data_IF_621007573520
#
_entry.id   IF_621007573520
#
_cell.length_a   1.000
_cell.length_b   1.000
_cell.length_c   1.000
_cell.angle_alpha   90.00
_cell.angle_beta   90.00
_cell.angle_gamma   90.00
#
_symmetry.space_group_name_H-M   'P 1'
#
loop_
_entity.id
_entity.type
_entity.pdbx_description
1 polymer ?
#
# COMPACT_ATOMS: atom_id res chain seq x y z
N UNK A 1 -60.69 2.13 -58.66
CA UNK A 1 -60.24 3.84 -58.54
C UNK A 1 -59.97 4.40 -57.44
N UNK A 2 -59.16 5.44 -56.76
CA UNK A 2 -58.38 6.19 -56.66
C UNK A 2 -57.62 5.54 -55.15
N UNK A 3 -56.72 5.63 -55.33
CA UNK A 3 -55.57 5.70 -53.97
C UNK A 3 -56.09 7.00 -53.10
N UNK A 4 -55.33 6.69 -51.74
CA UNK A 4 -54.24 7.45 -51.54
C UNK A 4 -53.80 6.81 -49.75
N UNK A 5 -52.56 7.10 -49.54
CA UNK A 5 -51.38 6.66 -48.22
C UNK A 5 -51.41 7.14 -47.31
N UNK A 6 -51.04 6.82 -46.02
CA UNK A 6 -50.25 6.70 -45.24
C UNK A 6 -51.20 6.78 -43.91
N UNK A 7 -50.91 6.26 -42.92
CA UNK A 7 -50.02 6.67 -41.71
C UNK A 7 -49.60 5.18 -41.37
N UNK A 8 -48.37 5.71 -40.80
CA UNK A 8 -47.06 4.44 -39.89
C UNK A 8 -47.78 4.29 -38.16
N UNK A 9 -47.83 3.19 -37.91
CA UNK A 9 -47.81 2.90 -36.45
C UNK A 9 -47.08 1.80 -35.86
N UNK A 10 -45.46 1.31 -36.53
CA UNK A 10 -44.63 0.93 -35.77
C UNK A 10 -45.43 0.61 -34.04
N UNK A 11 -46.22 -0.48 -33.58
CA UNK A 11 -46.17 -1.18 -32.28
C UNK A 11 -45.43 -2.42 -32.04
N UNK A 12 -44.22 -1.95 -31.47
CA UNK A 12 -42.82 -2.67 -31.36
C UNK A 12 -42.58 -1.89 -29.90
N UNK A 13 -43.77 -1.89 -29.08
CA UNK A 13 -43.24 -1.77 -27.56
C UNK A 13 -43.65 -2.47 -26.35
N UNK A 14 -42.34 -3.01 -26.21
CA UNK A 14 -42.05 -3.22 -24.87
C UNK A 14 -42.60 -4.67 -24.02
N UNK A 15 -41.88 -5.86 -24.61
CA UNK A 15 -41.49 -6.46 -24.17
C UNK A 15 -40.48 -6.76 -23.19
N UNK A 16 -39.81 -6.84 -21.61
CA UNK A 16 -38.51 -7.36 -20.85
C UNK A 16 -37.57 -6.13 -20.70
N UNK A 17 -37.96 -5.25 -19.70
CA UNK A 17 -36.49 -4.25 -19.19
C UNK A 17 -36.84 -3.78 -17.83
N UNK A 18 -36.99 -5.13 -17.17
CA UNK A 18 -36.96 -4.76 -15.62
C UNK A 18 -35.96 -5.53 -14.58
N UNK A 19 -35.40 -6.58 -15.53
CA UNK A 19 -34.51 -7.74 -14.82
C UNK A 19 -32.76 -7.56 -15.37
N UNK A 20 -32.51 -6.62 -16.02
CA UNK A 20 -31.06 -6.14 -16.47
C UNK A 20 -30.18 -4.48 -15.60
N UNK A 21 -30.82 -4.96 -14.38
CA UNK A 21 -29.89 -3.71 -13.55
C UNK A 21 -29.51 -3.61 -12.33
N UNK A 22 -29.28 -4.90 -12.10
CA UNK A 22 -28.80 -5.22 -10.82
C UNK A 22 -28.02 -6.24 -11.08
N UNK A 23 -26.78 -6.23 -11.37
CA UNK A 23 -25.38 -7.05 -11.80
C UNK A 23 -24.43 -5.95 -11.93
N UNK A 24 -24.47 -4.96 -12.35
CA UNK A 24 -23.15 -4.14 -12.64
C UNK A 24 -22.62 -3.33 -11.00
N UNK A 25 -23.89 -3.04 -10.32
CA UNK A 25 -23.18 -2.56 -9.20
C UNK A 25 -22.04 -3.65 -8.21
N UNK A 26 -22.64 -4.57 -8.42
CA UNK A 26 -21.44 -5.05 -7.62
C UNK A 26 -20.31 -6.03 -7.90
N UNK A 27 -20.39 -6.09 -9.32
CA UNK A 27 -19.03 -5.71 -10.21
C UNK A 27 -17.69 -4.30 -9.69
N UNK A 28 -18.95 -3.40 -9.70
CA UNK A 28 -17.64 -1.87 -9.33
C UNK A 28 -17.18 -2.22 -7.87
N UNK A 29 -17.91 -2.42 -6.98
CA UNK A 29 -17.64 -2.59 -5.57
C UNK A 29 -16.85 -3.25 -5.53
N UNK A 30 -16.29 -4.78 -6.15
CA UNK A 30 -15.38 -5.70 -5.93
C UNK A 30 -14.02 -5.24 -6.83
N UNK A 31 -14.16 -4.23 -7.50
CA UNK A 31 -13.51 -4.27 -8.59
C UNK A 31 -12.34 -3.28 -7.57
N UNK A 32 -12.98 -2.20 -7.01
CA UNK A 32 -12.42 -1.33 -6.24
C UNK A 32 -12.05 -2.03 -4.60
N UNK A 33 -12.66 -2.94 -4.18
CA UNK A 33 -11.89 -3.41 -3.14
C UNK A 33 -10.81 -4.50 -3.39
N UNK A 34 -10.93 -5.30 -4.99
CA UNK A 34 -9.75 -6.12 -5.29
C UNK A 34 -8.46 -5.30 -5.40
N UNK A 35 -8.53 -3.84 -6.06
CA UNK A 35 -7.65 -2.91 -6.19
C UNK A 35 -7.00 -2.59 -4.98
N UNK A 36 -7.73 -2.11 -4.04
CA UNK A 36 -6.91 -1.29 -2.85
C UNK A 36 -5.84 -2.46 -2.27
N UNK A 37 -6.65 -3.85 -2.33
CA UNK A 37 -5.98 -5.03 -1.86
C UNK A 37 -4.54 -5.33 -2.29
N UNK A 38 -4.70 -4.98 -3.58
CA UNK A 38 -3.29 -4.97 -4.27
C UNK A 38 -2.47 -4.21 -4.07
N UNK A 39 -3.09 -3.12 -3.94
CA UNK A 39 -2.18 -2.04 -3.67
C UNK A 39 -1.36 -1.94 -1.95
N UNK A 40 -2.12 -2.57 -1.25
CA UNK A 40 -1.75 -2.90 -0.11
C UNK A 40 -0.96 -4.35 0.16
N UNK A 41 -0.91 -5.02 -0.33
CA UNK A 41 0.02 -6.62 -0.45
C UNK A 41 0.93 -5.91 -1.20
N UNK A 42 1.42 -4.80 -2.26
CA UNK A 42 2.36 -4.40 -3.12
C UNK A 42 3.35 -3.47 -1.99
N UNK A 43 2.45 -2.79 -1.25
CA UNK A 43 3.12 -1.19 -0.50
C UNK A 43 3.78 -2.40 0.28
N UNK A 44 2.88 -3.43 1.28
CA UNK A 44 3.54 -4.60 2.12
C UNK A 44 4.87 -5.06 1.97
N UNK A 45 5.03 -5.41 0.29
CA UNK A 45 6.14 -6.11 -0.22
C UNK A 45 7.58 -4.96 -0.22
N UNK A 46 7.66 -4.15 -0.99
CA UNK A 46 8.21 -2.99 -0.82
C UNK A 46 8.64 -2.31 0.37
N UNK A 47 7.84 -2.13 1.10
CA UNK A 47 8.44 -1.67 2.52
C UNK A 47 9.16 -3.15 3.14
N UNK A 48 8.74 -4.27 3.13
CA UNK A 48 9.54 -5.49 3.85
C UNK A 48 10.82 -5.44 2.92
N UNK A 49 10.85 -5.29 1.70
CA UNK A 49 12.13 -5.66 1.05
C UNK A 49 13.21 -4.28 1.68
N UNK A 50 12.21 -3.10 1.70
CA UNK A 50 13.29 -1.56 2.19
C UNK A 50 13.79 -2.03 3.72
N UNK A 51 13.01 -2.68 4.47
CA UNK A 51 13.97 -3.02 6.14
C UNK A 51 14.70 -4.62 5.79
N UNK A 52 14.67 -5.39 5.17
CA UNK A 52 15.31 -5.95 4.58
C UNK A 52 16.86 -5.68 4.37
N UNK A 53 16.71 -4.66 3.80
CA UNK A 53 17.88 -4.01 3.30
C UNK A 53 18.95 -2.98 4.76
N UNK A 54 17.66 -2.43 5.39
CA UNK A 54 17.77 -1.45 6.43
C UNK A 54 18.68 -2.85 7.26
N UNK A 55 18.09 -4.04 7.63
CA UNK A 55 18.37 -5.37 8.55
C UNK A 55 19.94 -5.88 8.11
N UNK A 56 20.58 -5.88 6.69
CA UNK A 56 21.56 -5.67 6.40
C UNK A 56 22.74 -5.01 6.29
N UNK A 57 22.46 -3.30 6.34
CA UNK A 57 23.36 -2.11 6.58
C UNK A 57 22.92 -2.38 8.40
N UNK A 58 22.23 -2.35 8.95
CA UNK A 58 22.20 -2.45 10.72
C UNK A 58 23.44 -3.75 10.67
N UNK A 59 23.24 -4.69 10.04
CA UNK A 59 24.60 -6.10 10.30
C UNK A 59 25.86 -5.61 10.28
N UNK A 60 25.99 -4.97 8.62
CA UNK A 60 27.32 -4.04 8.52
C UNK A 60 28.10 -2.83 9.67
N UNK A 61 26.92 -2.27 9.97
CA UNK A 61 27.15 -1.10 11.17
C UNK A 61 27.98 -2.03 12.33
N UNK A 62 26.89 -2.96 12.78
CA UNK A 62 27.66 -3.88 13.60
C UNK A 62 28.85 -4.46 14.04
N UNK A 63 29.12 -4.91 12.43
CA UNK A 63 30.38 -5.67 12.03
C UNK A 63 31.62 -4.91 12.10
N UNK A 64 31.34 -3.25 11.09
CA UNK A 64 32.57 -2.27 11.93
C UNK A 64 32.60 -1.78 12.81
N UNK A 65 31.60 -1.67 13.85
CA UNK A 65 31.58 -1.52 15.09
C UNK A 65 32.53 -2.67 15.70
N UNK A 66 33.76 -2.65 15.75
CA UNK A 66 34.70 -3.38 16.51
C UNK A 66 34.33 -3.72 18.12
N UNK A 67 34.91 -4.22 18.78
CA UNK A 67 34.81 -4.49 20.64
C UNK A 67 35.13 -3.60 20.91
N UNK A 68 35.45 -2.01 20.11
CA UNK A 68 35.76 -0.78 20.81
C UNK A 68 34.88 -0.09 20.56
N UNK A 69 33.44 0.15 19.76
CA UNK A 69 32.40 0.76 19.55
C UNK A 69 32.26 1.86 20.68
N UNK A 70 32.17 3.09 20.49
CA UNK A 70 32.11 4.00 21.57
C UNK A 70 30.57 3.89 22.07
N UNK A 71 30.14 4.09 23.70
CA UNK A 71 28.88 4.38 23.89
C UNK A 71 27.94 4.87 22.67
N UNK A 72 28.35 5.83 21.78
CA UNK A 72 27.13 6.56 21.00
C UNK A 72 27.17 5.23 20.04
N UNK A 73 27.94 4.96 19.27
CA UNK A 73 27.95 3.70 18.31
C UNK A 73 26.74 2.47 18.79
N UNK A 74 27.16 2.26 20.06
CA UNK A 74 25.89 1.24 20.47
C UNK A 74 24.70 1.60 20.45
N UNK A 75 24.91 2.91 21.16
CA UNK A 75 23.05 3.22 21.30
C UNK A 75 22.65 3.62 20.09
N UNK A 76 23.67 4.41 19.16
CA UNK A 76 22.60 4.52 17.35
C UNK A 76 21.80 3.28 17.18
N UNK A 77 23.16 2.32 17.17
CA UNK A 77 22.58 1.00 16.86
C UNK A 77 21.64 0.89 17.54
N UNK A 78 21.04 0.68 18.27
CA UNK A 78 19.99 -0.35 19.57
C UNK A 78 19.11 1.13 18.93
N UNK A 79 19.32 2.34 18.92
CA UNK A 79 18.01 3.37 18.57
C UNK A 79 17.84 2.66 16.80
N UNK A 80 18.24 2.54 16.11
CA UNK A 80 18.06 1.96 14.69
C UNK A 80 17.09 0.72 14.63
N UNK A 81 17.73 -0.67 15.62
CA UNK A 81 16.76 -2.03 15.49
C UNK A 81 15.55 -1.39 16.45
N UNK A 82 15.19 -0.78 17.38
CA UNK A 82 14.23 -0.44 17.79
C UNK A 82 12.92 0.68 16.82
N UNK A 83 13.77 1.27 16.48
CA UNK A 83 13.19 1.71 14.95
C UNK A 83 12.55 1.14 13.88
N UNK A 84 13.60 -0.03 13.20
CA UNK A 84 13.20 -0.83 12.59
C UNK A 84 11.90 -1.86 13.27
N UNK A 85 11.98 -2.47 14.28
CA UNK A 85 11.36 -3.22 14.92
C UNK A 85 9.89 -2.49 14.63
N UNK A 86 9.95 -1.65 15.58
CA UNK A 86 8.59 -0.60 15.17
C UNK A 86 7.95 -0.49 14.03
N UNK A 87 8.68 0.04 12.66
CA UNK A 87 7.93 -0.45 11.46
C UNK A 87 7.72 -1.47 11.01
N UNK A 88 8.38 -2.63 11.25
CA UNK A 88 7.89 -3.69 10.98
C UNK A 88 6.24 -4.76 11.67
N UNK A 89 6.10 -4.16 12.92
CA UNK A 89 5.12 -4.23 13.76
C UNK A 89 3.96 -3.50 12.97
N UNK A 90 4.51 -2.24 12.87
CA UNK A 90 2.91 -1.25 11.83
C UNK A 90 2.86 -1.91 10.45
N UNK A 91 4.05 -1.92 9.60
CA UNK A 91 3.77 -2.93 8.46
C UNK A 91 3.03 -4.36 8.76
N UNK A 92 3.17 -4.97 9.57
CA UNK A 92 2.58 -6.12 10.09
C UNK A 92 0.86 -6.00 10.19
N UNK A 93 0.37 -4.98 11.36
CA UNK A 93 -0.72 -4.65 11.86
C UNK A 93 -1.18 -4.14 10.87
N UNK A 94 -0.94 -3.26 9.64
CA UNK A 94 -1.67 -2.57 8.55
C UNK A 94 -2.71 -3.40 7.80
N UNK A 95 -3.61 -2.99 8.13
CA UNK A 95 -5.18 -3.30 8.01
C UNK A 95 -5.65 -2.72 6.96
N UNK A 96 -6.88 -2.74 5.88
CA UNK A 96 -7.40 -2.62 4.59
C UNK A 96 -8.33 -1.58 5.25
N UNK A 97 -8.85 -0.95 6.51
CA UNK A 97 -9.68 -0.86 6.60
C UNK A 97 -10.69 0.97 6.70
N UNK A 98 -9.22 1.92 5.78
CA UNK A 98 -9.97 2.82 5.35
C UNK A 98 -9.11 3.64 4.41
N UNK A 99 -9.38 3.95 3.67
CA UNK A 99 -8.70 4.78 2.30
C UNK A 99 -7.47 5.92 3.25
N UNK A 100 -8.22 6.61 4.48
CA UNK A 100 -7.81 7.97 5.36
C UNK A 100 -6.31 7.18 6.12
N UNK A 101 -7.18 6.07 6.42
CA UNK A 101 -5.71 5.21 7.63
C UNK A 101 -4.83 4.83 6.79
N UNK A 102 -5.25 4.29 5.44
CA UNK A 102 -4.25 3.42 4.90
C UNK A 102 -3.46 5.00 3.98
N UNK A 103 -3.36 5.78 3.59
CA UNK A 103 -2.48 7.10 3.36
C UNK A 103 -2.11 7.32 4.71
N UNK A 104 -2.10 8.06 5.46
CA UNK A 104 -1.59 7.75 6.91
C UNK A 104 -0.48 7.16 7.73
N UNK A 105 -0.71 5.61 7.29
CA UNK A 105 -0.22 4.53 7.50
C UNK A 105 1.23 4.73 6.57
N UNK A 106 1.03 4.62 5.21
CA UNK A 106 2.06 4.86 4.63
C UNK A 106 2.61 6.10 4.54
N UNK A 107 2.61 7.05 4.30
CA UNK A 107 3.14 7.86 5.01
C UNK A 107 3.70 7.81 5.94
N UNK A 108 3.43 7.69 7.37
CA UNK A 108 4.64 7.22 8.16
C UNK A 108 5.60 6.05 8.33
N UNK A 109 4.88 5.40 7.38
CA UNK A 109 6.15 3.93 7.89
C UNK A 109 7.13 4.32 6.63
N UNK A 110 6.94 5.12 5.28
CA UNK A 110 7.52 5.58 4.59
C UNK A 110 9.02 6.68 4.83
N UNK A 111 8.81 7.53 6.04
CA UNK A 111 9.11 8.78 6.55
C UNK A 111 9.90 7.98 7.44
N UNK A 112 9.33 7.07 8.84
CA UNK A 112 10.10 5.98 9.23
C UNK A 112 11.14 5.39 8.53
N UNK A 113 11.07 4.85 7.36
CA UNK A 113 12.19 4.25 6.76
C UNK A 113 13.17 5.44 6.25
N UNK A 114 12.81 6.62 5.63
CA UNK A 114 14.02 7.09 5.29
C UNK A 114 14.84 7.56 6.30
N UNK A 115 13.77 7.96 7.57
CA UNK A 115 14.64 8.22 8.67
C UNK A 115 15.78 7.73 9.14
N UNK A 116 15.41 6.06 8.90
CA UNK A 116 16.05 5.13 9.55
C UNK A 116 17.12 4.69 8.53
N UNK A 117 17.21 5.08 6.92
CA UNK A 117 17.89 4.92 6.29
C UNK A 117 19.01 6.10 6.34
N UNK A 118 18.57 7.16 6.80
CA UNK A 118 19.37 8.51 6.31
C UNK A 118 20.60 8.30 7.94
N UNK A 119 19.79 7.91 9.19
CA UNK A 119 20.41 7.67 10.15
C UNK A 119 21.70 6.95 9.83
N UNK A 120 21.30 5.31 9.27
CA UNK A 120 21.95 4.31 9.12
C UNK A 120 23.27 5.09 8.27
N UNK A 121 23.27 5.83 7.00
CA UNK A 121 23.93 6.26 6.39
C UNK A 121 24.91 7.37 6.75
N UNK A 122 24.77 7.79 7.68
CA UNK A 122 25.28 8.81 8.77
C UNK A 122 26.31 8.51 9.26
N UNK A 123 25.66 6.74 10.11
CA UNK A 123 26.98 6.13 10.79
C UNK A 123 27.68 5.75 10.29
N UNK A 124 27.47 5.22 8.89
CA UNK A 124 28.28 4.11 8.02
C UNK A 124 29.41 4.81 7.37
N UNK A 125 29.04 6.29 7.36
CA UNK A 125 30.41 7.18 6.59
C UNK A 125 31.02 7.90 7.55
N UNK A 126 30.77 7.96 9.20
CA UNK A 126 31.87 7.98 10.08
C UNK A 126 32.73 6.83 10.25
#
# INVERSE_FOLDING_TARGET
MKQLTLTLALAITFVASSAFVIESAQATESATVAGAKKDLETFKSEMSDKLNEIDKKIAELKKKTHAKASEAQKKAIQELEETRSKVKSELAEMQDDSKEGWKSLKENLASKIEKLNAKIQKELKR
#
